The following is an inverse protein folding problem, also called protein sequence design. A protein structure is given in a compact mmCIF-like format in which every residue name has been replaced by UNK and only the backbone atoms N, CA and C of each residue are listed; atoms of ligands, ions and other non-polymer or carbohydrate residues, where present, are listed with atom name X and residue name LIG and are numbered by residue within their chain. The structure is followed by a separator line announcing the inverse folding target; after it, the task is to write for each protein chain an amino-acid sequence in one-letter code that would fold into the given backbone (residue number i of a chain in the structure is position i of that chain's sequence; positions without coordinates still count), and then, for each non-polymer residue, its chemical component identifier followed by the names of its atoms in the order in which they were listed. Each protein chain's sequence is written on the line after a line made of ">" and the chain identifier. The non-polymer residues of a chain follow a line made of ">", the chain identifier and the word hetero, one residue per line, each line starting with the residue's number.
data_IF_092112392345
#
_entry.id   IF_092112392345
#
_cell.length_a   1.000
_cell.length_b   1.000
_cell.length_c   1.000
_cell.angle_alpha   90.00
_cell.angle_beta   90.00
_cell.angle_gamma   90.00
#
_symmetry.space_group_name_H-M   'P 1'
#
loop_
_entity.id
_entity.type
_entity.pdbx_description
1 polymer ?
#
# COMPACT_ATOMS: atom_id res chain seq x y z
N UNK A 1 -4.34 -16.87 -9.05
CA UNK A 1 -3.88 -18.24 -9.13
C UNK A 1 -3.34 -18.96 -7.90
N UNK A 2 -1.89 -18.33 -7.24
CA UNK A 2 -1.38 -18.77 -6.20
C UNK A 2 -2.15 -19.08 -5.27
N UNK A 3 -2.59 -17.78 -5.02
CA UNK A 3 -3.56 -18.17 -3.38
C UNK A 3 -4.71 -18.72 -3.23
N UNK A 4 -5.88 -19.48 -4.60
CA UNK A 4 -6.45 -20.26 -4.85
C UNK A 4 -5.91 -21.72 -4.38
N UNK A 5 -4.72 -21.93 -5.13
CA UNK A 5 -4.05 -23.12 -5.14
C UNK A 5 -3.67 -23.56 -4.36
N UNK A 6 -3.17 -22.44 -3.15
CA UNK A 6 -2.56 -22.85 -1.55
C UNK A 6 -3.98 -23.62 -1.10
N UNK A 7 -5.51 -22.59 -1.16
CA UNK A 7 -6.49 -22.88 -0.72
C UNK A 7 -7.01 -24.43 -1.43
N UNK A 8 -7.03 -24.46 -2.55
CA UNK A 8 -7.56 -25.83 -3.16
C UNK A 8 -6.53 -27.19 -2.70
N UNK A 9 -5.09 -27.11 -2.39
CA UNK A 9 -4.07 -28.35 -1.76
C UNK A 9 -4.44 -28.53 -0.44
N UNK A 10 -5.28 -27.12 0.57
CA UNK A 10 -5.29 -26.96 1.72
C UNK A 10 -7.01 -28.18 1.80
N UNK A 11 -8.00 -28.25 1.08
CA UNK A 11 -8.59 -28.74 1.37
C UNK A 11 -8.58 -29.96 0.90
N UNK A 12 -7.93 -30.20 -0.66
CA UNK A 12 -7.43 -31.63 -0.95
C UNK A 12 -6.86 -32.14 0.49
N UNK A 13 -5.34 -31.90 0.96
CA UNK A 13 -4.77 -32.49 2.13
C UNK A 13 -5.97 -33.12 2.97
N UNK A 14 -6.96 -32.23 3.39
CA UNK A 14 -8.02 -32.77 4.47
C UNK A 14 -8.79 -33.98 3.51
N UNK A 15 -8.67 -33.84 2.56
CA UNK A 15 -9.77 -34.99 1.61
C UNK A 15 -8.64 -36.11 1.09
N UNK A 16 -7.54 -36.22 1.22
CA UNK A 16 -6.74 -37.02 1.46
C UNK A 16 -6.12 -37.82 2.14
N UNK A 17 -6.79 -37.69 3.47
CA UNK A 17 -6.70 -38.18 5.22
C UNK A 17 -5.95 -37.46 5.84
N UNK A 18 -5.63 -36.16 5.81
CA UNK A 18 -5.54 -34.81 6.87
C UNK A 18 -4.54 -35.39 7.83
N UNK A 19 -2.80 -35.69 7.25
CA UNK A 19 -2.00 -36.16 7.91
C UNK A 19 -1.24 -35.29 8.98
N UNK A 20 -1.30 -34.12 8.61
CA UNK A 20 -1.01 -32.78 9.41
C UNK A 20 -1.90 -32.82 10.57
N UNK A 21 -3.47 -33.03 10.69
CA UNK A 21 -4.30 -33.05 11.90
C UNK A 21 -4.61 -31.60 11.62
N UNK A 22 -4.82 -31.08 10.48
CA UNK A 22 -5.73 -29.80 10.59
C UNK A 22 -7.08 -29.40 11.67
N UNK A 23 -7.25 -28.70 11.59
CA UNK A 23 -8.72 -28.79 12.72
C UNK A 23 -9.52 -27.71 11.59
N UNK A 24 -10.68 -28.10 10.57
CA UNK A 24 -11.17 -27.44 9.73
C UNK A 24 -12.23 -26.57 10.22
N UNK A 25 -11.97 -25.73 11.59
CA UNK A 25 -12.74 -24.54 12.29
C UNK A 25 -11.65 -23.75 12.70
N UNK A 26 -10.53 -24.11 12.43
CA UNK A 26 -9.42 -23.43 12.59
C UNK A 26 -8.15 -23.15 11.18
N UNK A 27 -8.99 -23.00 10.42
CA UNK A 27 -8.33 -22.61 8.78
C UNK A 27 -8.56 -21.00 9.14
N UNK A 28 -7.67 -20.52 9.23
CA UNK A 28 -7.18 -19.09 8.70
C UNK A 28 -7.29 -18.55 6.98
N UNK A 29 -6.64 -19.09 6.44
CA UNK A 29 -6.36 -19.05 5.09
C UNK A 29 -7.63 -19.02 3.72
N UNK A 30 -8.61 -17.61 3.81
CA UNK A 30 -9.50 -18.01 3.09
C UNK A 30 -9.35 -18.15 1.57
N UNK A 31 -10.10 -17.91 0.62
CA UNK A 31 -9.66 -18.05 -1.14
C UNK A 31 -9.77 -16.51 -1.29
N UNK A 32 -9.69 -16.10 -2.31
CA UNK A 32 -9.53 -14.97 -3.33
C UNK A 32 -9.88 -14.32 -4.50
N UNK A 33 -10.94 -13.35 -4.93
CA UNK A 33 -11.02 -13.24 -5.98
C UNK A 33 -11.12 -11.95 -6.67
N UNK A 34 -10.80 -11.48 -7.94
CA UNK A 34 -10.50 -9.72 -8.25
C UNK A 34 -11.93 -9.27 -8.38
N UNK A 35 -13.20 -8.99 -7.42
CA UNK A 35 -14.53 -8.92 -7.65
C UNK A 35 -14.92 -8.21 -6.55
N UNK A 36 -16.27 -7.21 -6.44
CA UNK A 36 -16.88 -6.55 -5.73
C UNK A 36 -18.14 -7.33 -5.05
N UNK A 37 -17.61 -8.71 -4.73
CA UNK A 37 -18.69 -9.95 -4.20
C UNK A 37 -19.30 -10.08 -2.76
N UNK A 38 -20.26 -9.28 -2.40
CA UNK A 38 -20.47 -9.16 -1.30
C UNK A 38 -21.07 -10.75 -0.65
N UNK A 39 -21.52 -11.41 -1.53
CA UNK A 39 -22.45 -12.79 -1.20
C UNK A 39 -21.08 -13.73 -1.01
N UNK A 40 -19.55 -13.40 -0.98
CA UNK A 40 -18.83 -14.72 -0.93
C UNK A 40 -18.08 -14.66 0.63
N UNK A 41 -18.64 -12.89 1.35
CA UNK A 41 -17.54 -12.86 2.60
C UNK A 41 -17.72 -14.03 3.44
N UNK A 42 -19.12 -15.01 3.47
CA UNK A 42 -19.40 -16.05 4.45
C UNK A 42 -19.67 -17.00 3.59
N UNK A 43 -19.16 -18.41 3.52
CA UNK A 43 -19.74 -19.48 3.09
C UNK A 43 -19.64 -20.69 3.64
N UNK A 44 -20.64 -21.85 2.90
CA UNK A 44 -20.10 -22.97 3.40
C UNK A 44 -19.27 -23.80 2.21
N UNK A 45 -18.26 -24.68 2.23
CA UNK A 45 -18.26 -25.10 1.07
C UNK A 45 -17.99 -26.98 1.61
N UNK A 46 -17.43 -27.69 0.46
CA UNK A 46 -17.44 -29.27 0.48
C UNK A 46 -18.62 -30.12 0.78
N UNK A 47 -19.88 -29.35 0.07
CA UNK A 47 -20.67 -29.74 0.45
C UNK A 47 -21.44 -30.71 -0.79
N UNK A 48 -22.30 -31.64 -0.69
CA UNK A 48 -22.63 -32.65 -1.60
C UNK A 48 -22.18 -33.65 -1.39
N UNK A 49 -21.76 -34.68 -0.09
CA UNK A 49 -21.12 -35.60 0.23
C UNK A 49 -19.67 -36.34 -0.22
N UNK A 50 -19.36 -37.47 0.13
CA UNK A 50 -18.15 -37.80 0.70
C UNK A 50 -16.91 -37.67 -0.27
N UNK A 51 -17.26 -37.76 -1.64
CA UNK A 51 -16.78 -37.53 -2.68
C UNK A 51 -16.38 -36.11 -3.05
N UNK A 52 -17.15 -34.68 -2.34
CA UNK A 52 -16.61 -33.59 -2.46
C UNK A 52 -15.98 -32.69 -1.30
N UNK A 53 -15.28 -33.73 -0.59
CA UNK A 53 -14.60 -32.85 0.65
C UNK A 53 -15.05 -33.13 2.08
N UNK A 54 -15.06 -32.19 3.15
CA UNK A 54 -15.43 -32.42 4.19
C UNK A 54 -16.08 -30.58 4.23
N UNK A 55 -17.24 -30.18 4.66
CA UNK A 55 -18.32 -29.26 4.61
C UNK A 55 -17.36 -28.59 5.55
N UNK A 56 -16.94 -27.32 5.75
CA UNK A 56 -16.69 -26.16 6.64
C UNK A 56 -16.97 -24.92 6.35
N UNK A 57 -17.02 -23.77 7.21
CA UNK A 57 -16.51 -22.36 6.83
C UNK A 57 -15.83 -22.16 6.61
N UNK A 58 -16.12 -20.97 5.02
CA UNK A 58 -15.11 -20.50 4.20
C UNK A 58 -15.32 -18.80 3.98
N UNK A 59 -14.38 -17.92 3.05
CA UNK A 59 -14.70 -16.66 2.75
C UNK A 59 -13.85 -16.42 1.53
N UNK A 60 -14.58 -15.72 1.06
CA UNK A 60 -13.49 -14.45 0.16
C UNK A 60 -13.15 -13.46 0.28
N UNK A 61 -11.78 -13.18 0.64
CA UNK A 61 -11.30 -11.37 0.26
C UNK A 61 -11.23 -11.38 -1.10
N UNK A 62 -11.01 -10.09 -1.17
CA UNK A 62 -10.45 -9.18 -2.40
C UNK A 62 -9.36 -9.56 -2.69
N UNK A 63 -8.64 -9.97 -3.84
CA UNK A 63 -7.41 -10.36 -4.58
C UNK A 63 -5.92 -9.56 -3.90
N UNK A 64 -6.11 -8.26 -4.07
CA UNK A 64 -5.26 -7.33 -3.00
C UNK A 64 -5.40 -7.28 -1.52
N UNK A 65 -6.10 -8.08 -0.94
CA UNK A 65 -5.97 -8.34 0.72
C UNK A 65 -5.73 -9.69 1.01
N UNK A 66 -4.55 -10.17 -0.44
CA UNK A 66 -4.21 -11.37 -0.06
C UNK A 66 -2.93 -11.19 0.92
N UNK A 67 -1.94 -11.81 1.48
CA UNK A 67 -1.01 -12.03 1.94
C UNK A 67 -0.03 -12.57 1.04
N UNK A 68 -0.34 -13.33 -0.05
CA UNK A 68 0.30 -13.61 -1.49
C UNK A 68 0.50 -11.83 -1.78
N UNK A 69 -0.33 -11.29 -2.39
CA UNK A 69 -0.49 -9.59 -2.52
C UNK A 69 1.19 -9.19 -1.80
N UNK A 70 0.58 -9.13 -0.30
CA UNK A 70 2.21 -8.38 0.60
C UNK A 70 3.79 -9.34 0.20
N UNK A 71 2.94 -10.37 0.39
CA UNK A 71 4.71 -11.24 -0.43
C UNK A 71 5.67 -10.86 -1.50
N UNK A 72 4.60 -10.81 -2.61
CA UNK A 72 5.00 -10.56 -3.74
C UNK A 72 5.53 -8.81 -4.13
N UNK A 73 4.83 -8.22 -3.24
CA UNK A 73 5.58 -6.67 -2.89
C UNK A 73 6.50 -6.32 -2.12
N UNK A 74 6.85 -7.06 -1.29
CA UNK A 74 8.23 -7.32 -0.19
C UNK A 74 9.44 -8.14 -0.66
N UNK A 75 9.07 -9.42 -1.99
CA UNK A 75 9.81 -9.85 -2.38
C UNK A 75 11.12 -9.42 -3.30
N UNK A 76 12.32 -9.82 -2.66
CA UNK A 76 13.45 -9.37 -3.66
C UNK A 76 13.73 -10.28 -4.67
N UNK A 77 13.60 -11.38 -4.97
CA UNK A 77 13.79 -12.22 -6.35
C UNK A 77 12.67 -13.10 -5.61
N UNK A 78 12.81 -14.35 -6.39
CA UNK A 78 11.76 -15.14 -6.84
C UNK A 78 12.48 -16.36 -5.60
N UNK A 79 12.95 -16.65 -5.39
CA UNK A 79 13.46 -17.74 -3.84
C UNK A 79 13.67 -16.79 -2.78
N UNK A 80 13.24 -15.51 -2.58
CA UNK A 80 12.76 -14.79 -1.45
C UNK A 80 11.34 -15.03 -1.87
N UNK A 81 10.54 -14.70 -2.59
CA UNK A 81 9.13 -14.99 -2.87
C UNK A 81 8.77 -16.71 -2.70
N UNK A 82 9.45 -17.27 -2.94
CA UNK A 82 9.10 -18.85 -2.97
C UNK A 82 9.42 -19.16 -1.48
N UNK A 83 10.12 -18.61 -0.23
CA UNK A 83 10.40 -18.62 0.76
C UNK A 83 9.50 -18.45 2.00
N UNK A 84 9.33 -16.69 1.21
CA UNK A 84 8.34 -16.25 2.32
C UNK A 84 6.77 -17.10 1.93
N UNK A 85 6.05 -17.35 0.80
CA UNK A 85 5.30 -18.15 0.84
C UNK A 85 5.22 -19.10 1.00
N UNK A 86 5.98 -19.83 1.67
CA UNK A 86 5.89 -21.18 2.48
C UNK A 86 5.79 -21.17 3.73
N UNK A 87 6.27 -19.57 4.37
CA UNK A 87 6.00 -19.51 5.74
C UNK A 87 4.40 -18.58 6.16
N UNK A 88 3.94 -19.17 5.47
CA UNK A 88 2.25 -18.58 5.18
C UNK A 88 1.60 -19.31 6.09
N UNK A 89 1.00 -19.54 7.07
CA UNK A 89 -0.27 -19.83 8.12
C UNK A 89 -1.08 -19.84 7.53
N UNK A 90 -1.82 -21.32 7.57
CA UNK A 90 -3.20 -21.23 6.33
C UNK A 90 -3.72 -21.31 7.48
N UNK A 91 -3.23 -23.06 8.62
CA UNK A 91 -4.62 -23.04 9.56
C UNK A 91 -3.64 -23.54 10.93
N UNK A 92 -4.29 -23.75 11.83
CA UNK A 92 -4.14 -24.77 13.26
C UNK A 92 -4.19 -25.94 13.31
N UNK A 93 -3.69 -26.84 13.64
CA UNK A 93 -3.89 -28.75 13.94
C UNK A 93 -5.09 -28.25 15.08
N UNK A 94 -5.40 -29.92 15.60
CA UNK A 94 -5.93 -29.69 16.87
C UNK A 94 -5.35 -29.85 17.95
N UNK A 95 -3.44 -29.48 17.89
CA UNK A 95 -3.18 -29.71 18.93
C UNK A 95 -2.49 -28.18 19.06
N UNK A 96 -3.07 -27.37 18.22
CA UNK A 96 -3.00 -25.55 18.00
C UNK A 96 -1.77 -25.36 17.59
N UNK A 97 -1.31 -26.21 16.65
CA UNK A 97 0.31 -26.10 16.85
C UNK A 97 -0.15 -25.71 14.40
N UNK A 98 1.25 -24.54 14.72
CA UNK A 98 0.40 -23.82 13.00
C UNK A 98 0.79 -24.62 12.10
N UNK A 99 0.04 -24.61 10.87
CA UNK A 99 0.21 -25.50 10.00
C UNK A 99 0.61 -24.43 8.52
N UNK A 100 1.50 -24.11 7.83
CA UNK A 100 1.90 -23.71 6.88
C UNK A 100 1.95 -24.05 5.66
N UNK A 101 1.62 -23.17 4.33
CA UNK A 101 1.60 -23.56 3.42
C UNK A 101 3.09 -24.41 3.04
N UNK A 102 4.35 -24.64 3.89
CA UNK A 102 5.69 -25.14 3.28
C UNK A 102 4.94 -26.39 3.76
N UNK A 103 4.32 -26.76 4.86
CA UNK A 103 3.88 -27.98 5.51
C UNK A 103 2.94 -28.86 4.52
N UNK A 104 2.11 -27.99 3.39
CA UNK A 104 1.48 -28.79 2.02
C UNK A 104 2.25 -28.74 0.88
N UNK A 105 3.70 -28.10 1.17
CA UNK A 105 4.51 -28.22 -0.14
C UNK A 105 3.89 -27.45 -0.98
N UNK A 106 3.09 -26.83 -1.08
CA UNK A 106 2.60 -25.35 -2.00
C UNK A 106 3.90 -24.22 -2.57
N UNK A 107 4.85 -24.05 -2.26
CA UNK A 107 5.38 -22.85 -2.18
C UNK A 107 6.15 -23.17 -3.17
N UNK A 108 6.44 -24.20 -4.26
CA UNK A 108 6.59 -23.97 -5.58
C UNK A 108 6.27 -23.88 -6.69
N UNK A 109 4.66 -24.71 -6.32
CA UNK A 109 4.00 -24.55 -7.55
C UNK A 109 3.54 -23.06 -7.52
N UNK A 110 3.20 -22.51 -5.90
CA UNK A 110 3.13 -21.25 -6.11
C UNK A 110 3.49 -20.07 -6.91
N UNK A 111 4.88 -20.36 -6.26
CA UNK A 111 6.61 -19.60 -7.07
C UNK A 111 5.90 -19.45 -8.44
N UNK A 112 5.94 -20.84 -8.84
CA UNK A 112 6.11 -20.86 -10.41
C UNK A 112 4.71 -20.03 -11.09
N UNK A 113 3.34 -20.00 -10.62
CA UNK A 113 2.43 -19.14 -10.31
C UNK A 113 2.34 -17.72 -11.20
N UNK A 114 3.71 -17.18 -10.25
CA UNK A 114 3.90 -15.67 -10.29
C UNK A 114 5.48 -15.33 -10.70
N UNK A 115 6.05 -16.60 -11.54
CA UNK A 115 7.16 -16.41 -11.93
C UNK A 115 7.62 -15.15 -13.16
N UNK A 116 6.19 -15.03 -13.76
CA UNK A 116 6.37 -13.72 -13.99
C UNK A 116 5.79 -12.45 -13.63
N UNK A 117 4.74 -12.61 -12.84
CA UNK A 117 4.52 -11.52 -12.38
C UNK A 117 5.09 -11.26 -10.94
N UNK A 118 6.41 -11.13 -10.70
CA UNK A 118 7.20 -10.97 -9.82
C UNK A 118 7.80 -9.77 -10.56
N UNK A 119 7.69 -9.72 -12.13
CA UNK A 119 8.88 -8.10 -13.28
C UNK A 119 7.89 -7.07 -13.14
N UNK A 120 8.28 -6.52 -12.62
CA UNK A 120 7.91 -4.90 -12.54
C UNK A 120 7.32 -4.61 -13.90
N UNK A 121 6.60 -4.10 -14.44
CA UNK A 121 5.63 -3.81 -15.15
C UNK A 121 5.98 -2.05 -16.00
N UNK A 122 6.77 -2.04 -16.92
CA UNK A 122 7.10 -0.45 -17.57
C UNK A 122 6.18 0.06 -18.74
N UNK A 123 5.43 1.41 -18.39
CA UNK A 123 4.65 2.11 -19.03
C UNK A 123 5.30 3.52 -18.66
N UNK A 124 4.33 4.12 -19.53
CA UNK A 124 4.70 5.62 -19.58
C UNK A 124 4.04 6.91 -18.74
N UNK A 125 4.10 7.82 -18.25
CA UNK A 125 3.17 9.05 -18.12
C UNK A 125 2.78 9.75 -19.60
N UNK A 126 1.88 10.77 -19.60
CA UNK A 126 1.71 11.39 -21.13
C UNK A 126 2.50 12.20 -21.31
N UNK A 127 3.50 12.53 -20.47
CA UNK A 127 4.66 13.37 -21.37
C UNK A 127 5.95 12.39 -21.26
N UNK A 128 5.48 11.22 -21.73
CA UNK A 128 6.44 9.76 -21.85
C UNK A 128 7.88 9.70 -20.83
N UNK A 129 7.87 9.93 -19.59
CA UNK A 129 8.22 9.73 -18.65
C UNK A 129 8.10 8.15 -18.11
N UNK A 130 8.89 7.23 -17.64
CA UNK A 130 8.83 6.13 -17.72
C UNK A 130 8.22 6.21 -15.94
N UNK A 131 7.53 4.43 -16.05
CA UNK A 131 6.78 4.44 -14.61
C UNK A 131 6.73 2.81 -14.46
N UNK A 132 6.93 2.71 -13.71
CA UNK A 132 6.57 0.98 -13.12
C UNK A 132 5.05 1.38 -12.45
N UNK A 133 4.45 0.19 -13.05
CA UNK A 133 3.18 -0.32 -12.23
C UNK A 133 3.40 -1.56 -11.34
N UNK A 134 3.44 -1.89 -10.44
CA UNK A 134 3.57 -3.18 -9.93
C UNK A 134 3.58 -3.41 -8.62
N UNK A 135 2.09 -4.76 -8.05
CA UNK A 135 2.24 -4.65 -6.51
C UNK A 135 1.06 -4.10 -6.20
N UNK A 136 0.37 -4.28 -5.19
CA UNK A 136 -0.70 -3.16 -4.70
C UNK A 136 -1.49 -3.56 -3.73
N UNK A 137 -0.74 -3.94 -1.88
CA UNK A 137 -1.60 -4.64 -1.64
C UNK A 137 -1.97 -3.83 -0.64
N UNK A 138 -3.16 -3.85 0.12
CA UNK A 138 -3.84 -2.76 1.17
C UNK A 138 -2.95 -1.97 1.90
N UNK A 139 -3.42 -1.14 2.63
CA UNK A 139 -2.57 -0.05 3.69
C UNK A 139 -2.95 -0.22 5.13
N UNK A 140 -4.38 -0.70 4.99
CA UNK A 140 -4.54 -1.28 6.50
C UNK A 140 -3.86 -2.85 6.90
N UNK A 141 -4.39 -3.49 6.17
CA UNK A 141 -4.02 -4.97 6.88
C UNK A 141 -2.55 -5.67 5.97
N UNK A 142 -2.32 -4.75 5.33
CA UNK A 142 -0.69 -4.97 4.97
C UNK A 142 -0.18 -3.21 4.74
N UNK A 143 0.85 -3.25 4.39
CA UNK A 143 2.25 -2.05 4.06
C UNK A 143 1.61 -0.75 2.70
N UNK A 144 0.92 -1.10 2.11
CA UNK A 144 0.12 -0.08 1.33
C UNK A 144 1.37 0.84 0.42
N UNK A 145 2.24 -0.06 -0.13
CA UNK A 145 3.18 -0.25 -1.12
C UNK A 145 3.09 -0.59 -2.85
N UNK A 146 3.88 -0.07 -3.67
CA UNK A 146 3.93 -0.64 -4.54
C UNK A 146 5.60 -2.20 -4.38
N UNK A 147 5.81 -2.55 -5.25
CA UNK A 147 6.69 -3.96 -5.10
C UNK A 147 8.39 -3.01 -4.65
N UNK A 148 9.00 -4.07 -4.16
CA UNK A 148 10.54 -3.69 -3.61
C UNK A 148 11.31 -4.04 -5.06
N UNK A 149 10.73 -5.03 -5.63
CA UNK A 149 11.34 -5.52 -7.14
C UNK A 149 11.55 -4.06 -7.83
N UNK A 150 10.08 -3.66 -8.19
CA UNK A 150 10.02 -2.39 -8.84
C UNK A 150 11.17 -1.05 -8.68
N UNK A 151 10.96 -0.85 -6.93
CA UNK A 151 11.79 -0.01 -6.48
C UNK A 151 13.14 0.28 -6.58
N UNK A 152 13.61 -1.33 -6.55
CA UNK A 152 15.01 -1.07 -6.59
C UNK A 152 15.61 -0.92 -7.94
N UNK A 153 14.31 -1.61 -8.49
CA UNK A 153 14.76 -1.59 -10.41
C UNK A 153 14.97 0.18 -10.73
N UNK A 154 14.36 0.95 -10.14
CA UNK A 154 14.01 2.36 -10.09
C UNK A 154 15.14 2.58 -9.72
N UNK A 155 15.53 2.72 -8.88
CA UNK A 155 16.25 3.01 -8.09
C UNK A 155 18.19 2.97 -9.30
N UNK A 156 17.73 1.74 -9.75
CA UNK A 156 19.19 1.47 -10.46
C UNK A 156 19.59 2.02 -11.97
N UNK A 157 18.21 2.64 -12.55
CA UNK A 157 17.96 2.93 -13.85
C UNK A 157 18.09 4.86 -13.83
N UNK A 158 17.23 4.92 -12.93
CA UNK A 158 16.92 6.36 -12.91
C UNK A 158 17.68 7.58 -11.75
N UNK A 159 17.76 8.65 -12.17
CA UNK A 159 18.67 9.59 -11.24
C UNK A 159 18.18 9.69 -9.85
N UNK A 160 16.52 10.25 -10.10
CA UNK A 160 15.70 10.09 -8.87
C UNK A 160 14.15 8.73 -8.97
N UNK A 161 13.79 8.13 -8.06
CA UNK A 161 13.22 7.31 -8.11
C UNK A 161 11.71 8.49 -7.31
N UNK A 162 10.85 8.72 -7.45
CA UNK A 162 9.25 8.99 -7.43
C UNK A 162 8.41 7.61 -6.85
N UNK A 163 8.51 7.49 -4.98
CA UNK A 163 7.54 6.38 -5.33
C UNK A 163 6.14 6.90 -3.78
N UNK A 164 5.33 6.08 -3.86
CA UNK A 164 4.32 6.46 -2.70
C UNK A 164 3.79 5.63 -1.80
N UNK A 165 2.81 5.25 -1.02
CA UNK A 165 2.26 4.39 0.06
C UNK A 165 1.11 4.90 0.19
N UNK A 166 0.08 4.57 -0.11
CA UNK A 166 -1.16 4.44 0.38
C UNK A 166 -1.89 5.34 2.06
N UNK A 167 -2.83 5.91 1.78
CA UNK A 167 -3.39 6.65 2.88
C UNK A 167 -2.85 7.65 3.29
N UNK A 168 -2.89 8.27 4.26
CA UNK A 168 -2.26 9.05 4.88
C UNK A 168 -0.43 8.89 5.53
N UNK A 169 0.07 9.87 6.06
CA UNK A 169 1.98 9.31 6.84
C UNK A 169 1.29 8.80 7.78
N UNK A 170 0.46 8.98 8.72
CA UNK A 170 -0.05 7.92 9.66
C UNK A 170 0.03 6.48 9.51
N UNK A 171 -0.16 5.87 8.61
CA UNK A 171 -0.34 4.79 7.59
C UNK A 171 0.67 4.60 7.02
N UNK A 172 0.54 5.15 5.51
CA UNK A 172 1.24 4.30 4.63
C UNK A 172 2.47 4.66 4.81
N UNK A 173 3.43 6.09 4.72
CA UNK A 173 4.56 6.67 5.34
C UNK A 173 5.25 5.80 6.43
N UNK A 174 4.47 5.92 7.33
CA UNK A 174 5.23 4.61 9.24
C UNK A 174 5.45 3.42 8.13
N UNK A 175 4.42 2.61 7.42
CA UNK A 175 4.19 1.30 6.92
C UNK A 175 5.55 1.27 6.20
N UNK A 176 5.81 2.25 5.26
CA UNK A 176 6.65 2.44 3.75
C UNK A 176 8.12 2.14 5.00
N UNK A 177 8.63 3.16 5.78
CA UNK A 177 9.48 3.38 6.51
C UNK A 177 9.96 2.29 7.90
N UNK A 178 8.62 1.67 7.69
CA UNK A 178 9.16 1.10 9.51
C UNK A 178 9.38 -1.11 8.78
N UNK A 179 8.44 -1.37 7.47
CA UNK A 179 8.39 -2.14 6.94
C UNK A 179 9.29 -2.41 5.86
N UNK A 180 8.94 -1.49 4.69
CA UNK A 180 9.00 -1.74 3.45
C UNK A 180 11.03 -1.67 3.25
N UNK A 181 11.36 0.08 3.98
CA UNK A 181 12.89 0.47 3.91
C UNK A 181 13.38 -0.48 4.70
N UNK A 182 12.75 -1.17 6.12
CA UNK A 182 13.43 -1.88 6.66
C UNK A 182 14.26 -3.44 5.91
N UNK A 183 12.89 -4.40 5.86
CA UNK A 183 13.16 -5.15 4.69
C UNK A 183 13.84 -4.93 3.47
N UNK A 184 13.96 -4.00 2.83
CA UNK A 184 14.37 -3.79 1.32
C UNK A 184 15.71 -3.32 1.63
N UNK A 185 16.08 -2.36 2.90
CA UNK A 185 17.33 -1.74 3.07
C UNK A 185 17.38 -0.92 2.50
N UNK A 186 16.28 -0.49 2.31
CA UNK A 186 15.90 1.26 1.36
C UNK A 186 15.97 2.31 2.45
N UNK A 187 16.73 3.62 1.99
CA UNK A 187 17.07 4.80 2.88
C UNK A 187 15.92 6.07 1.96
N UNK A 188 14.74 6.72 2.13
CA UNK A 188 14.52 7.40 1.57
C UNK A 188 15.21 8.75 1.58
N UNK A 189 15.49 9.63 0.50
CA UNK A 189 16.19 11.18 0.84
C UNK A 189 15.29 12.41 1.19
N UNK A 190 14.20 12.00 0.68
CA UNK A 190 13.27 13.16 1.25
C UNK A 190 11.91 12.63 0.86
N UNK A 191 10.77 13.20 1.65
CA UNK A 191 9.48 13.44 1.51
C UNK A 191 8.72 14.30 1.34
N UNK A 192 8.16 13.63 0.06
CA UNK A 192 6.94 14.68 -0.18
C UNK A 192 5.20 14.77 0.67
N UNK A 193 4.85 15.69 1.04
CA UNK A 193 3.93 15.62 2.34
C UNK A 193 2.32 16.66 1.23
N UNK A 194 1.83 15.80 0.93
CA UNK A 194 0.74 15.95 -0.43
C UNK A 194 -0.49 16.38 0.71
N UNK A 195 -1.63 17.76 0.27
CA UNK A 195 -2.36 18.32 0.92
C UNK A 195 -2.97 18.90 -0.36
N UNK A 196 -4.39 19.55 0.09
CA UNK A 196 -5.02 20.47 -0.17
C UNK A 196 -5.65 21.30 0.51
N UNK A 197 -6.69 22.56 0.63
CA UNK A 197 -6.81 23.41 0.87
C UNK A 197 -8.12 22.65 1.40
N UNK A 198 -9.00 22.10 0.54
CA UNK A 198 -9.91 21.41 1.01
C UNK A 198 -10.20 20.43 1.87
N UNK A 199 -9.02 19.48 1.36
CA UNK A 199 -8.93 18.34 2.54
C UNK A 199 -8.71 18.89 4.23
N UNK A 200 -7.85 20.52 4.30
CA UNK A 200 -7.55 20.98 5.62
C UNK A 200 -8.82 21.54 5.94
N UNK A 201 -9.56 22.21 4.93
CA UNK A 201 -10.98 22.91 5.52
C UNK A 201 -12.08 21.60 6.26
N UNK A 202 -11.93 20.54 5.83
CA UNK A 202 -12.67 18.99 6.35
C UNK A 202 -11.94 19.08 7.93
N UNK A 203 -10.50 18.76 7.80
CA UNK A 203 -10.32 18.58 8.68
C UNK A 203 -10.42 19.77 10.20
N UNK A 204 -10.69 21.21 9.85
CA UNK A 204 -11.04 22.26 10.24
C UNK A 204 -12.53 21.96 10.74
N UNK A 205 -13.39 21.04 10.34
CA UNK A 205 -15.25 20.63 10.43
C UNK A 205 -15.75 21.41 9.30
N UNK A 206 -15.27 21.78 8.07
CA UNK A 206 -15.96 21.98 6.97
C UNK A 206 -16.71 20.70 6.79
N UNK A 207 -17.83 20.48 6.23
CA UNK A 207 -19.05 19.10 5.46
C UNK A 207 -18.27 19.57 4.41
N UNK A 208 -18.33 18.33 3.68
CA UNK A 208 -17.95 18.04 1.98
C UNK A 208 -18.86 18.93 1.36
N UNK A 209 -20.09 19.34 1.39
CA UNK A 209 -20.54 20.11 0.57
C UNK A 209 -20.69 21.44 0.61
N UNK A 210 -19.69 22.07 1.63
CA UNK A 210 -19.43 23.45 1.50
C UNK A 210 -17.87 23.83 1.37
N UNK A 211 -17.52 22.98 0.69
CA UNK A 211 -16.29 23.30 0.53
C UNK A 211 -15.11 24.18 -0.43
N UNK A 212 -16.34 24.76 -1.10
CA UNK A 212 -16.32 25.92 -2.22
C UNK A 212 -16.28 26.92 -1.77
N UNK A 213 -16.72 27.12 -0.90
CA UNK A 213 -16.50 28.21 -0.09
C UNK A 213 -15.08 29.20 0.61
N UNK A 214 -14.91 30.17 0.44
CA UNK A 214 -13.55 30.56 1.30
C UNK A 214 -13.60 30.42 3.05
N UNK A 215 -13.05 29.78 3.84
CA UNK A 215 -13.12 29.80 5.03
C UNK A 215 -11.22 29.74 5.62
N UNK A 216 -10.75 30.70 6.22
CA UNK A 216 -9.67 30.74 7.26
C UNK A 216 -9.47 30.50 8.32
N UNK A 217 -10.62 30.39 8.99
CA UNK A 217 -10.87 29.97 10.30
C UNK A 217 -10.50 28.24 10.14
N UNK A 218 -11.41 27.54 9.71
CA UNK A 218 -11.68 26.49 9.28
C UNK A 218 -10.22 25.36 8.68
N UNK A 219 -9.49 26.34 7.15
CA UNK A 219 -7.92 26.10 6.84
C UNK A 219 -7.21 26.40 8.52
N UNK A 220 -7.26 27.06 9.26
CA UNK A 220 -6.37 27.12 9.66
C UNK A 220 -6.31 26.66 11.08
N UNK A 221 -7.95 25.59 11.36
CA UNK A 221 -7.92 24.53 12.56
C UNK A 221 -7.57 23.51 11.80
N UNK A 222 -8.05 23.22 10.95
CA UNK A 222 -7.39 22.24 9.55
C UNK A 222 -6.15 21.67 9.93
N UNK A 223 -5.02 22.73 9.78
CA UNK A 223 -3.70 22.68 9.57
C UNK A 223 -2.82 22.10 10.75
N UNK A 224 -3.86 21.96 11.98
CA UNK A 224 -3.07 20.75 13.07
C UNK A 224 -2.84 19.41 12.46
N UNK A 225 -3.65 18.47 11.59
CA UNK A 225 -3.55 17.58 10.69
C UNK A 225 -1.85 17.45 10.03
N UNK A 226 -1.93 18.29 8.85
CA UNK A 226 -0.97 18.59 8.09
C UNK A 226 -0.06 18.59 9.23
N UNK A 227 0.37 19.55 10.55
CA UNK A 227 1.63 19.82 10.93
C UNK A 227 1.74 18.59 11.67
N UNK A 228 0.89 17.83 12.35
CA UNK A 228 1.37 16.34 12.88
C UNK A 228 1.90 15.35 11.88
N UNK A 229 1.55 15.36 10.83
CA UNK A 229 2.07 14.62 9.97
C UNK A 229 3.57 14.72 9.61
N UNK A 230 3.78 16.53 9.44
CA UNK A 230 5.12 16.64 8.93
C UNK A 230 5.97 16.38 9.94
N UNK A 231 5.66 16.62 11.42
CA UNK A 231 5.92 16.54 12.94
C UNK A 231 6.64 15.14 12.73
N UNK A 232 5.67 14.15 12.64
CA UNK A 232 6.31 12.70 12.63
C UNK A 232 7.22 12.51 11.64
N UNK A 233 7.42 13.04 10.49
CA UNK A 233 8.49 12.82 9.18
C UNK A 233 9.51 13.40 9.64
N UNK A 234 9.86 14.64 10.52
CA UNK A 234 10.94 15.27 11.16
C UNK A 234 11.71 14.64 12.07
N UNK A 235 10.24 14.08 13.49
CA UNK A 235 11.03 14.25 14.66
C UNK A 235 11.04 12.55 15.20
N UNK A 236 10.27 11.29 14.04
CA UNK A 236 10.19 10.13 13.96
C UNK A 236 11.19 9.67 13.31
N UNK A 237 11.19 9.91 11.99
CA UNK A 237 12.03 9.26 11.05
C UNK A 237 13.80 10.65 10.27
N UNK A 238 13.63 11.51 10.86
CA UNK A 238 14.39 12.74 10.35
C UNK A 238 14.85 13.07 8.95
N UNK A 239 14.18 12.45 8.24
CA UNK A 239 13.63 12.94 6.87
C UNK A 239 13.40 14.62 6.49
N UNK A 240 14.08 14.81 5.24
CA UNK A 240 13.72 16.23 4.56
C UNK A 240 12.05 15.76 4.23
N UNK A 241 11.99 17.10 4.28
CA UNK A 241 10.39 17.30 3.87
C UNK A 241 9.91 18.71 3.17
N UNK A 242 8.79 18.43 1.74
CA UNK A 242 8.24 19.04 1.40
C UNK A 242 7.16 19.51 1.07
N UNK A 243 6.07 20.00 1.83
CA UNK A 243 4.27 19.80 1.49
C UNK A 243 4.31 20.54 -0.15
N UNK A 244 3.24 19.64 -1.06
CA UNK A 244 2.94 19.70 -1.97
C UNK A 244 1.75 20.32 -1.86
N UNK A 245 0.84 21.47 -2.46
CA UNK A 245 -0.36 21.96 -2.03
C UNK A 245 -1.18 21.76 -3.79
N UNK A 246 -1.87 20.51 -3.66
CA UNK A 246 -2.73 20.32 -5.00
C UNK A 246 -3.68 21.69 -5.20
N UNK A 247 -3.10 22.00 -5.75
CA UNK A 247 -4.36 23.43 -6.35
C UNK A 247 -5.69 23.09 -7.27
N UNK A 248 -7.15 23.24 -6.36
CA UNK A 248 -8.05 23.34 -6.94
C UNK A 248 -8.39 25.05 -7.80
N UNK A 249 -9.20 24.69 -8.75
CA UNK A 249 -10.10 26.22 -9.11
C UNK A 249 -10.81 27.20 -7.92
N UNK A 250 -11.34 26.58 -7.49
CA UNK A 250 -12.37 27.22 -5.86
C UNK A 250 -11.21 27.75 -4.69
N UNK A 251 -9.48 27.33 -5.02
CA UNK A 251 -9.21 27.40 -3.95
C UNK A 251 -8.17 29.07 -3.77
N UNK A 252 -8.70 30.06 -3.10
CA UNK A 252 -8.71 31.95 -2.73
C UNK A 252 -6.81 32.05 -2.69
N UNK A 253 -6.93 33.09 -3.49
CA UNK A 253 -5.61 33.59 -3.19
C UNK A 253 -4.88 33.91 -1.52
N UNK A 254 -6.29 34.39 -0.68
CA UNK A 254 -5.95 34.45 0.52
C UNK A 254 -5.60 33.20 1.42
N UNK A 255 -6.84 31.82 0.51
CA UNK A 255 -6.38 30.77 1.25
C UNK A 255 -4.94 30.17 1.05
N UNK A 256 -4.40 30.00 -0.19
CA UNK A 256 -3.07 29.86 -0.62
C UNK A 256 -2.01 31.19 0.26
N UNK A 257 -2.17 32.05 0.77
CA UNK A 257 -1.63 33.12 1.46
C UNK A 257 -1.40 32.25 2.68
N UNK A 258 -2.77 31.90 3.65
CA UNK A 258 -2.53 31.39 4.95
C UNK A 258 -2.02 30.10 4.89
N UNK A 259 -1.71 29.10 4.07
CA UNK A 259 -0.87 28.09 3.98
C UNK A 259 0.53 28.57 3.96
N UNK A 260 0.82 29.20 2.56
CA UNK A 260 2.40 29.45 3.29
C UNK A 260 2.64 30.15 4.00
N UNK A 261 2.06 31.23 5.14
CA UNK A 261 2.14 32.07 6.49
C UNK A 261 2.56 30.56 7.69
N UNK A 262 1.45 29.84 7.24
CA UNK A 262 1.36 28.49 8.10
C UNK A 262 2.60 26.99 7.64
N UNK A 263 2.96 27.04 6.92
CA UNK A 263 4.45 26.18 6.25
C UNK A 263 5.50 27.12 6.85
N UNK A 264 5.48 28.46 6.58
CA UNK A 264 6.99 28.88 7.38
C UNK A 264 6.57 28.94 8.53
N UNK A 265 5.41 29.41 9.31
CA UNK A 265 5.83 28.99 10.84
C UNK A 265 6.46 27.73 11.12
N UNK A 266 5.88 26.66 10.58
CA UNK A 266 6.03 24.99 11.23
C UNK A 266 7.81 24.91 10.43
N UNK A 267 8.39 26.23 9.67
CA UNK A 267 10.17 25.75 9.58
C UNK A 267 9.71 24.66 8.44
N UNK A 268 8.50 24.42 7.60
CA UNK A 268 8.32 23.47 6.75
C UNK A 268 8.44 24.06 5.11
N UNK A 269 9.30 23.70 4.27
CA UNK A 269 9.34 24.08 2.92
C UNK A 269 7.83 23.56 2.21
N UNK A 270 7.34 24.64 1.38
CA UNK A 270 6.27 24.23 0.69
C UNK A 270 6.19 24.61 -0.72
N UNK A 271 5.41 23.72 -2.05
CA UNK A 271 4.68 24.43 -3.45
C UNK A 271 3.71 24.14 -3.61
N UNK A 272 3.29 25.10 -4.57
CA UNK A 272 1.92 24.89 -5.03
C UNK A 272 2.45 23.57 -6.88
N UNK A 273 1.76 22.91 -6.50
CA UNK A 273 1.33 22.34 -7.48
C UNK A 273 0.39 21.97 -8.61
N UNK A 274 0.26 22.36 -9.45
CA UNK A 274 -0.53 22.50 -10.93
C UNK A 274 -0.68 21.43 -12.04
N UNK A 275 0.17 20.15 -11.39
CA UNK A 275 -0.05 19.08 -12.39
C UNK A 275 -0.98 18.75 -12.83
N UNK A 276 -2.06 18.66 -12.01
CA UNK A 276 -3.02 17.80 -13.13
C UNK A 276 -3.70 18.73 -14.09
N UNK A 277 -3.64 19.89 -13.93
CA UNK A 277 -3.91 20.99 -15.42
C UNK A 277 -3.09 21.66 -16.18
N UNK A 278 -1.87 21.50 -15.29
CA UNK A 278 -0.30 22.23 -16.96
C UNK A 278 0.55 21.09 -17.20
N UNK A 279 0.12 19.56 -16.75
CA UNK A 279 1.26 18.49 -16.86
C UNK A 279 2.52 18.66 -16.33
N UNK A 280 3.73 18.29 -16.66
CA UNK A 280 5.06 18.82 -15.83
C UNK A 280 5.21 20.06 -15.43
N UNK A 281 5.03 21.01 -15.99
CA UNK A 281 5.26 22.44 -16.28
C UNK A 281 4.32 23.29 -14.92
N UNK A 282 3.48 22.42 -14.48
CA UNK A 282 2.37 23.04 -13.35
C UNK A 282 3.13 22.11 -11.68
N UNK A 283 4.43 21.51 -11.99
CA UNK A 283 5.48 20.87 -10.83
C UNK A 283 6.60 21.18 -11.09
N UNK A 284 6.97 21.75 -11.50
CA UNK A 284 8.66 22.61 -11.64
C UNK A 284 8.78 23.15 -10.41
N UNK A 285 8.23 24.04 -9.82
CA UNK A 285 8.13 24.49 -8.58
C UNK A 285 8.53 23.39 -7.15
N UNK A 286 7.56 22.80 -7.20
CA UNK A 286 7.58 21.30 -6.36
C UNK A 286 9.11 20.60 -6.31
N UNK A 287 9.44 20.53 -7.81
CA UNK A 287 10.32 19.81 -8.24
C UNK A 287 11.89 20.62 -7.72
N UNK A 288 11.61 21.94 -8.26
CA UNK A 288 12.59 22.57 -7.63
C UNK A 288 12.82 23.09 -5.82
N UNK A 289 11.90 22.79 -5.80
CA UNK A 289 11.77 22.81 -3.82
C UNK A 289 12.86 21.64 -3.41
N UNK A 290 12.25 20.41 -3.91
CA UNK A 290 12.46 18.83 -3.65
C UNK A 290 14.15 18.93 -4.13
N UNK A 291 14.76 19.34 -4.94
CA UNK A 291 16.07 19.29 -5.32
C UNK A 291 16.90 20.08 -4.55
N UNK A 292 16.12 21.09 -3.78
CA UNK A 292 16.54 22.36 -2.95
C UNK A 292 16.58 20.99 -1.40
N UNK A 293 15.72 20.82 -1.14
CA UNK A 293 16.03 20.42 0.47
C UNK A 293 16.82 18.71 0.24
N UNK A 294 16.96 18.38 -1.00
CA UNK A 294 18.04 17.24 -1.76
C UNK A 294 19.17 17.59 -1.09
N UNK A 295 19.63 18.98 -1.05
CA UNK A 295 20.69 19.36 -1.47
C UNK A 295 21.49 20.02 0.03
N UNK A 296 20.76 19.89 0.68
CA UNK A 296 20.72 20.18 2.29
C UNK A 296 21.69 19.10 2.66
#
# INVERSE_FOLDING_TARGET
>A
AAHNLLAALLDNHLHQGNQLGIDPRSIVFKRAMDMNERALRNTVIGLGGRNNGFPREDGFDITVASEVMAILCLASDLDDLKQRLSKIVVAYNYQKQPVTAGDLKAQGAMALLLKDAIKPNLVQTLENGPAFIHGGPFANIAHGCNSVAATKLGLKLGDYLLTEAGFGADLGAEKFLNIKCRLAGLKPDAVVLVATIRALKIHGGVAKADLAAENLEALKAGMANLEKQAENIRQVWPLPLVVAINRFPTDTEPELKLVSQLCAQMGVPWALSEVWAKGGEGGIALAEELLRILAE
#
